data_IF_518971241716
#
_entry.id   IF_518971241716
#
_cell.length_a   1.000
_cell.length_b   1.000
_cell.length_c   1.000
_cell.angle_alpha   90.00
_cell.angle_beta   90.00
_cell.angle_gamma   90.00
#
_symmetry.space_group_name_H-M   'P 1'
#
loop_
_entity.id
_entity.type
_entity.pdbx_description
1 polymer ?
#
# COMPACT_ATOMS: atom_id res chain seq x y z
N UNK A 1 -5.47 5.15 0.94
CA UNK A 1 -4.10 5.08 2.39
C UNK A 1 -2.58 4.84 1.75
N UNK A 2 -1.94 5.62 2.16
CA UNK A 2 -0.48 5.46 1.81
C UNK A 2 0.42 5.33 3.07
N UNK A 3 1.19 5.00 2.96
CA UNK A 3 2.33 4.57 4.26
C UNK A 3 3.23 4.29 3.79
N UNK A 4 4.44 4.50 4.87
CA UNK A 4 5.40 3.70 4.52
C UNK A 4 6.28 3.51 6.04
N UNK A 5 7.63 2.94 5.77
CA UNK A 5 8.51 2.16 6.81
C UNK A 5 8.21 3.80 8.18
N UNK A 6 8.95 4.51 7.33
CA UNK A 6 8.81 5.76 8.40
C UNK A 6 7.71 6.14 9.40
N UNK A 7 6.60 6.00 8.51
CA UNK A 7 4.93 6.24 9.31
C UNK A 7 5.33 5.33 10.68
N UNK A 8 5.36 3.36 9.94
CA UNK A 8 5.46 2.65 11.52
C UNK A 8 6.75 2.70 12.13
N UNK A 9 8.06 3.15 12.09
CA UNK A 9 8.41 3.66 13.26
C UNK A 9 8.10 4.69 14.14
N UNK A 10 7.74 6.28 13.57
CA UNK A 10 7.65 6.71 13.99
C UNK A 10 6.01 6.42 14.76
N UNK A 11 5.15 6.13 15.13
CA UNK A 11 4.36 5.48 15.20
C UNK A 11 4.53 4.77 16.60
N UNK A 12 5.24 3.32 16.41
CA UNK A 12 5.65 3.12 17.47
C UNK A 12 6.65 3.96 18.78
N UNK A 13 7.46 4.52 18.40
CA UNK A 13 8.36 5.82 18.87
C UNK A 13 7.64 6.15 19.79
N UNK A 14 6.12 7.11 19.31
CA UNK A 14 5.50 8.04 19.71
C UNK A 14 4.35 7.22 20.76
N UNK A 15 4.49 5.81 20.90
CA UNK A 15 3.68 4.59 22.27
C UNK A 15 4.56 4.72 22.69
N UNK A 16 6.09 4.11 22.85
CA UNK A 16 7.10 4.13 23.54
C UNK A 16 7.15 4.96 24.60
N UNK A 17 7.00 6.16 24.12
CA UNK A 17 7.30 7.84 24.44
C UNK A 17 6.25 8.26 25.41
N UNK A 18 4.98 7.42 25.10
CA UNK A 18 3.56 8.03 25.69
C UNK A 18 3.69 7.86 27.32
N UNK A 19 3.17 8.69 27.95
CA UNK A 19 3.24 9.34 29.50
C UNK A 19 2.35 7.82 30.16
N UNK A 20 1.68 7.14 29.09
CA UNK A 20 0.72 6.55 30.14
C UNK A 20 1.34 4.84 30.93
N UNK A 21 0.76 4.20 31.19
CA UNK A 21 1.15 3.05 31.50
C UNK A 21 1.19 1.83 30.96
N UNK A 22 1.84 1.12 31.20
CA UNK A 22 2.15 -0.23 30.49
C UNK A 22 0.76 -0.82 29.73
N UNK A 23 -0.34 -0.71 30.85
CA UNK A 23 -1.65 -1.30 29.81
C UNK A 23 -2.27 -0.26 28.68
N UNK A 24 -1.62 0.71 28.59
CA UNK A 24 -2.25 2.14 27.76
C UNK A 24 -1.56 2.00 26.27
N UNK A 25 0.07 1.63 26.92
CA UNK A 25 0.84 1.32 25.73
C UNK A 25 0.63 0.48 24.97
N UNK A 26 0.24 -0.52 25.86
CA UNK A 26 -0.15 -2.46 24.95
C UNK A 26 -1.28 -1.91 24.35
N UNK A 27 -2.31 -1.51 24.88
CA UNK A 27 -3.53 -1.04 23.87
C UNK A 27 -3.32 0.16 23.11
N UNK A 28 -2.37 1.19 22.51
CA UNK A 28 -1.97 1.49 21.38
C UNK A 28 -1.54 0.72 20.36
N UNK A 29 -0.21 0.04 21.05
CA UNK A 29 0.48 -1.19 20.05
C UNK A 29 -0.53 -2.00 19.56
N UNK A 30 -1.53 -2.25 20.13
CA UNK A 30 -2.63 -3.15 19.10
C UNK A 30 -3.40 -2.28 18.03
N UNK A 31 -3.41 -1.22 18.33
CA UNK A 31 -4.40 -0.68 17.39
C UNK A 31 -3.43 0.08 16.33
N UNK A 32 -2.50 -0.15 16.49
CA UNK A 32 -1.28 0.36 15.69
C UNK A 32 -1.07 -1.44 14.47
N UNK A 33 -0.81 -2.36 15.64
CA UNK A 33 -0.87 -3.55 14.56
C UNK A 33 -1.89 -3.83 14.06
N UNK A 34 -3.02 -3.60 14.29
CA UNK A 34 -4.74 -3.55 13.70
C UNK A 34 -4.51 -3.10 12.12
N UNK A 35 -3.95 -1.59 12.06
CA UNK A 35 -3.77 -0.74 11.29
C UNK A 35 -3.00 -1.29 10.28
N UNK A 36 -1.90 -1.94 10.58
CA UNK A 36 -0.66 -2.39 9.57
C UNK A 36 -1.62 -3.65 8.98
N UNK A 37 -2.00 -4.77 10.20
CA UNK A 37 -2.54 -5.42 9.59
C UNK A 37 -3.38 -5.60 8.65
N UNK A 38 -4.72 -4.35 8.50
CA UNK A 38 -4.60 -3.80 7.16
C UNK A 38 -4.72 -3.44 6.28
N UNK A 39 -3.28 -2.69 6.56
CA UNK A 39 -2.30 -2.36 5.19
C UNK A 39 -1.71 -3.32 4.28
N UNK A 40 -1.04 -3.98 5.36
CA UNK A 40 -0.58 -5.50 4.58
C UNK A 40 -1.27 -6.56 4.19
N UNK A 41 -2.73 -6.57 4.61
CA UNK A 41 -3.67 -7.86 4.33
C UNK A 41 -3.44 -8.28 2.85
N UNK A 42 -3.69 -9.66 2.75
CA UNK A 42 -3.35 -10.59 1.02
C UNK A 42 -4.69 -10.54 0.85
N UNK A 43 -5.87 -10.70 2.23
CA UNK A 43 -6.98 -10.88 1.79
C UNK A 43 -7.98 -9.66 1.64
N UNK A 44 -9.40 -10.05 1.76
CA UNK A 44 -10.29 -8.42 1.38
C UNK A 44 -10.03 -7.49 2.38
N UNK A 45 -9.44 -6.55 2.22
CA UNK A 45 -9.88 -5.66 3.14
C UNK A 45 -10.58 -5.26 3.69
N UNK A 46 -11.81 -5.16 3.48
CA UNK A 46 -13.15 -4.58 3.90
C UNK A 46 -13.35 -5.36 5.05
N UNK A 47 -13.47 -7.16 4.11
CA UNK A 47 -13.40 -8.24 5.75
C UNK A 47 -12.56 -7.96 6.65
N UNK A 48 -11.00 -7.23 6.58
CA UNK A 48 -10.42 -7.47 7.55
C UNK A 48 -10.98 -6.17 8.42
N UNK A 49 -11.22 -4.99 7.74
CA UNK A 49 -11.66 -4.17 8.65
C UNK A 49 -12.80 -4.03 9.05
N UNK A 50 -13.83 -4.83 8.60
CA UNK A 50 -15.25 -5.78 9.33
C UNK A 50 -14.84 -5.99 10.69
N UNK A 51 -14.11 -7.02 10.41
CA UNK A 51 -13.73 -8.55 11.33
C UNK A 51 -13.46 -7.62 12.47
N UNK A 52 -12.28 -6.91 12.39
CA UNK A 52 -11.89 -5.70 13.60
C UNK A 52 -12.80 -5.53 14.78
N UNK A 53 -14.06 -5.01 14.10
CA UNK A 53 -15.31 -4.70 14.85
C UNK A 53 -16.24 -5.75 15.23
N UNK A 54 -16.02 -7.06 15.04
CA UNK A 54 -16.60 -8.33 15.24
C UNK A 54 -17.56 -8.76 14.09
N UNK A 55 -17.40 -7.73 12.65
CA UNK A 55 -18.62 -8.23 11.76
C UNK A 55 -18.09 -8.91 10.40
N UNK A 56 -18.91 -9.93 9.99
CA UNK A 56 -18.71 -11.12 9.40
C UNK A 56 -19.32 -10.13 7.72
N UNK A 57 -18.30 -10.80 6.92
CA UNK A 57 -18.66 -10.22 5.46
C UNK A 57 -17.99 -11.56 4.86
N UNK A 58 -18.30 -11.45 3.41
CA UNK A 58 -18.02 -12.40 2.11
C UNK A 58 -16.78 -11.21 1.29
N UNK A 59 -15.93 -11.47 0.81
CA UNK A 59 -14.84 -11.05 -0.41
C UNK A 59 -15.60 -9.94 -0.77
N UNK A 60 -15.13 -8.57 -0.97
CA UNK A 60 -16.41 -7.54 -1.20
C UNK A 60 -16.19 -7.14 -2.65
N UNK A 61 -15.42 -7.74 -2.86
CA UNK A 61 -15.10 -7.49 -5.01
C UNK A 61 -14.88 -5.85 -5.30
N UNK A 62 -14.62 -5.39 -3.82
CA UNK A 62 -14.54 -3.40 -4.45
C UNK A 62 -13.31 -2.90 -3.47
N UNK A 63 -12.43 -3.65 -3.21
CA UNK A 63 -11.22 -3.40 -2.71
C UNK A 63 -9.83 -4.20 -3.14
N UNK A 64 -8.83 -3.02 -3.35
CA UNK A 64 -8.04 -3.25 -4.08
C UNK A 64 -6.99 -5.03 -3.94
N UNK A 65 -6.96 -5.16 -3.22
CA UNK A 65 -6.75 -6.91 -2.91
C UNK A 65 -7.97 -7.31 -3.17
N UNK A 66 -9.19 -7.22 -3.49
CA UNK A 66 -10.01 -7.94 -4.73
C UNK A 66 -10.19 -7.81 -5.98
N UNK A 67 -9.79 -6.37 -6.35
CA UNK A 67 -9.81 -6.28 -7.75
C UNK A 67 -8.55 -6.51 -7.95
N UNK A 68 -7.15 -6.58 -7.37
CA UNK A 68 -5.76 -7.13 -7.67
C UNK A 68 -5.07 -7.53 -6.65
N UNK A 69 -5.38 -9.23 -7.04
CA UNK A 69 -4.98 -10.11 -6.04
C UNK A 69 -3.66 -9.64 -5.76
N UNK A 70 -2.81 -9.45 -4.43
CA UNK A 70 -1.55 -9.20 -4.37
C UNK A 70 -0.74 -10.51 -4.72
N UNK A 71 0.38 -10.40 -5.44
CA UNK A 71 1.11 -11.96 -5.85
C UNK A 71 2.08 -11.56 -4.33
N UNK A 72 2.05 -13.10 -3.92
CA UNK A 72 2.85 -13.22 -2.23
C UNK A 72 4.26 -14.17 -2.52
N UNK A 73 5.17 -14.52 -1.80
CA UNK A 73 6.17 -14.97 -1.93
C UNK A 73 6.95 -15.37 -0.54
N UNK A 74 7.97 -16.04 -0.78
CA UNK A 74 8.51 -17.14 0.80
C UNK A 74 9.48 -16.05 1.06
N UNK A 75 9.27 -15.46 2.09
CA UNK A 75 10.24 -14.22 3.22
C UNK A 75 11.01 -14.82 3.77
N UNK A 76 10.73 -16.15 4.32
CA UNK A 76 11.66 -16.58 5.55
C UNK A 76 13.05 -16.44 5.37
N UNK A 77 13.76 -16.72 4.17
CA UNK A 77 15.27 -16.54 4.33
C UNK A 77 15.72 -15.41 4.23
N UNK A 78 14.55 -14.34 3.14
CA UNK A 78 15.19 -12.70 3.91
C UNK A 78 15.05 -12.27 5.13
N UNK A 79 13.90 -13.06 5.93
CA UNK A 79 13.80 -12.75 7.10
C UNK A 79 14.49 -13.33 7.53
N UNK A 80 15.14 -14.30 8.38
CA UNK A 80 16.53 -14.66 8.22
C UNK A 80 17.71 -13.99 8.48
N UNK A 81 17.93 -13.44 7.11
CA UNK A 81 18.95 -13.10 6.82
C UNK A 81 19.40 -11.36 7.69
N UNK A 82 18.15 -11.02 7.85
CA UNK A 82 17.97 -9.51 8.68
C UNK A 82 17.61 -9.77 9.88
N UNK A 83 17.02 -11.06 10.38
CA UNK A 83 17.09 -11.09 11.56
C UNK A 83 18.77 -11.93 12.42
N UNK A 84 19.05 -12.51 11.65
CA UNK A 84 20.93 -12.71 12.16
C UNK A 84 21.36 -11.61 11.77
N UNK A 85 21.35 -10.63 10.88
CA UNK A 85 22.05 -9.19 11.20
C UNK A 85 22.09 -8.83 12.47
N UNK A 86 20.53 -8.71 12.80
CA UNK A 86 20.60 -7.55 14.38
C UNK A 86 21.10 -8.36 15.52
N UNK A 87 21.13 -9.67 15.32
CA UNK A 87 21.57 -10.91 16.33
C UNK A 87 22.88 -10.27 16.66
N UNK A 88 23.77 -10.57 15.77
CA UNK A 88 25.46 -10.63 15.14
C UNK A 88 25.99 -9.30 15.63
N UNK A 89 24.87 -8.58 15.35
CA UNK A 89 25.34 -7.13 15.69
C UNK A 89 25.32 -6.56 17.20
N UNK A 90 23.83 -7.11 17.72
CA UNK A 90 23.68 -6.98 19.17
C UNK A 90 24.44 -8.20 19.84
N UNK A 91 25.16 -8.97 19.34
CA UNK A 91 25.60 -10.39 20.15
C UNK A 91 27.74 -9.46 20.17
N UNK A 92 28.03 -10.00 19.23
CA UNK A 92 29.49 -9.59 18.77
C UNK A 92 30.10 -8.05 19.09
N UNK A 93 28.88 -7.21 18.85
CA UNK A 93 29.28 -5.56 18.78
C UNK A 93 28.09 -4.93 19.95
N UNK A 94 27.39 -5.42 20.57
CA UNK A 94 26.72 -4.66 21.18
C UNK A 94 25.86 -3.24 20.58
N UNK A 95 25.92 -3.32 19.38
CA UNK A 95 25.42 -2.38 18.33
C UNK A 95 23.87 -2.78 18.17
N UNK A 96 23.27 -1.32 17.77
CA UNK A 96 21.85 -1.30 17.33
C UNK A 96 21.85 -0.60 16.41
N UNK A 97 20.83 -0.76 15.34
CA UNK A 97 21.18 -0.19 14.08
C UNK A 97 19.17 0.42 13.64
N UNK A 98 18.83 1.32 12.66
CA UNK A 98 17.58 1.46 12.09
C UNK A 98 17.51 0.52 10.88
N UNK A 99 16.82 0.47 9.80
CA UNK A 99 16.55 -0.31 8.69
C UNK A 99 17.63 0.21 7.63
N UNK A 100 18.00 1.68 7.46
CA UNK A 100 18.66 2.25 6.38
C UNK A 100 19.97 1.41 6.08
N UNK A 101 20.78 1.64 7.22
CA UNK A 101 22.00 0.88 7.88
C UNK A 101 22.08 -0.97 7.89
N UNK A 102 20.90 -1.40 8.37
CA UNK A 102 20.96 -2.94 8.31
C UNK A 102 20.78 -3.08 6.77
N UNK A 103 19.98 -2.58 6.13
CA UNK A 103 19.88 -2.68 4.36
C UNK A 103 20.99 -2.70 3.96
N UNK A 104 22.06 -1.40 4.10
CA UNK A 104 23.34 -1.32 3.48
C UNK A 104 24.90 -2.38 3.99
N UNK A 105 24.20 -3.16 5.35
CA UNK A 105 24.85 -4.45 5.52
C UNK A 105 24.34 -5.15 4.94
N UNK A 106 23.72 -5.79 4.45
CA UNK A 106 22.62 -7.08 4.01
C UNK A 106 22.91 -6.79 2.40
N UNK A 107 23.07 -6.07 1.93
CA UNK A 107 23.61 -5.66 0.14
C UNK A 107 24.90 -5.58 0.17
N UNK A 108 25.90 -5.47 1.14
CA UNK A 108 27.44 -5.16 0.99
C UNK A 108 27.43 -4.00 0.44
N UNK A 109 26.56 -2.45 0.74
CA UNK A 109 27.36 -1.38 0.56
C UNK A 109 28.63 -0.54 0.76
N UNK A 110 29.49 -0.33 0.28
CA UNK A 110 31.02 -0.23 0.20
C UNK A 110 31.14 1.19 1.37
N UNK A 111 30.81 1.44 2.07
CA UNK A 111 30.79 3.11 2.54
C UNK A 111 31.76 3.27 3.36
N UNK A 112 32.34 3.99 3.67
CA UNK A 112 33.42 4.48 4.73
C UNK A 112 33.29 4.45 6.34
N UNK A 113 31.64 4.60 6.34
CA UNK A 113 31.04 4.02 7.72
C UNK A 113 31.31 2.24 8.18
N UNK A 114 30.91 1.47 6.73
CA UNK A 114 31.01 0.14 7.11
C UNK A 114 32.08 0.17 7.33
N UNK A 115 33.52 0.15 6.88
CA UNK A 115 35.00 -0.17 7.18
C UNK A 115 35.35 0.73 8.52
N UNK A 116 34.97 1.90 8.81
CA UNK A 116 35.05 2.04 9.70
C UNK A 116 34.43 1.62 11.38
N UNK A 117 33.04 0.92 10.98
CA UNK A 117 32.63 -0.13 11.98
C UNK A 117 33.10 -1.25 12.21
N UNK A 118 33.64 -1.83 10.67
CA UNK A 118 34.01 -2.96 10.44
C UNK A 118 32.73 -3.58 10.02
N UNK A 119 31.84 -3.19 9.85
CA UNK A 119 30.27 -4.02 9.40
C UNK A 119 31.16 -4.98 7.84
N UNK A 120 31.67 -4.61 7.42
CA UNK A 120 32.21 -5.00 6.25
C UNK A 120 33.03 -6.87 6.26
N UNK A 121 32.77 -7.07 7.69
CA UNK A 121 34.11 -7.87 8.09
C UNK A 121 32.28 -9.19 8.83
N UNK A 122 31.09 -8.49 8.53
CA UNK A 122 30.24 -9.69 9.06
C UNK A 122 29.76 -10.63 8.44
N UNK A 123 29.83 -11.70 8.73
CA UNK A 123 29.02 -12.81 8.03
C UNK A 123 27.85 -12.61 6.83
N UNK A 124 27.14 -11.84 7.48
CA UNK A 124 25.95 -11.38 6.94
C UNK A 124 26.14 -10.09 5.97
N UNK A 125 26.95 -9.54 6.30
CA UNK A 125 27.64 -8.33 5.01
C UNK A 125 27.21 -9.21 3.18
N UNK A 126 26.58 -8.39 2.59
CA UNK A 126 26.19 -8.81 1.18
C UNK A 126 25.41 -9.87 0.92
N UNK A 127 24.91 -10.38 1.88
CA UNK A 127 24.12 -12.18 1.71
C UNK A 127 22.70 -11.35 1.27
N UNK A 128 22.31 -10.03 1.15
CA UNK A 128 20.94 -9.57 0.93
C UNK A 128 21.29 -8.96 -0.50
N UNK A 129 22.20 -9.18 -1.39
CA UNK A 129 22.47 -8.50 -3.07
C UNK A 129 21.51 -9.04 -3.65
N UNK A 130 20.53 -10.01 -3.47
CA UNK A 130 19.52 -10.35 -4.42
C UNK A 130 18.09 -9.60 -4.36
N UNK A 131 18.25 -8.64 -3.19
CA UNK A 131 16.79 -8.30 -3.14
C UNK A 131 17.24 -6.71 -3.34
N UNK A 132 16.71 -5.39 -3.97
CA UNK A 132 16.73 -4.47 -3.97
C UNK A 132 16.52 -3.54 -2.83
N UNK A 133 17.06 -2.44 -2.51
CA UNK A 133 16.83 -1.51 -1.07
C UNK A 133 15.38 -1.58 -1.04
N UNK A 134 14.67 -1.23 -1.74
CA UNK A 134 12.86 -1.00 -1.94
C UNK A 134 12.56 -2.81 -1.22
N UNK A 135 12.95 -3.76 -1.68
CA UNK A 135 12.16 -5.06 -1.46
C UNK A 135 12.36 -4.92 0.08
N UNK A 136 13.95 -4.77 0.46
CA UNK A 136 14.28 -4.94 1.91
C UNK A 136 13.24 -3.96 3.00
N UNK A 137 13.13 -2.78 2.39
CA UNK A 137 12.48 -2.01 2.90
C UNK A 137 11.00 -2.83 3.10
N UNK A 138 10.22 -3.21 2.28
CA UNK A 138 9.42 -3.71 2.10
C UNK A 138 9.18 -4.85 3.21
N UNK A 139 10.10 -5.85 3.31
CA UNK A 139 10.75 -6.30 4.19
C UNK A 139 10.50 -6.51 5.52
N UNK A 140 11.43 -5.17 5.72
CA UNK A 140 11.52 -4.74 6.87
C UNK A 140 9.72 -4.61 7.88
N UNK A 141 9.16 -3.68 6.95
CA UNK A 141 7.44 -3.07 6.87
C UNK A 141 6.94 -4.21 7.24
N UNK A 142 6.30 -5.54 6.52
CA UNK A 142 5.56 -6.38 7.00
C UNK A 142 6.42 -7.21 8.10
N UNK A 143 7.73 -7.18 8.23
CA UNK A 143 7.62 -7.91 9.32
C UNK A 143 7.77 -7.16 10.73
N UNK A 144 7.63 -5.52 10.57
CA UNK A 144 7.18 -4.93 11.99
C UNK A 144 5.77 -5.20 12.22
N UNK A 145 4.74 -5.30 10.81
CA UNK A 145 3.27 -5.71 11.34
C UNK A 145 2.99 -6.58 11.74
N UNK A 146 3.72 -7.53 11.24
CA UNK A 146 3.93 -8.73 11.94
C UNK A 146 4.36 -9.25 13.19
N UNK A 147 4.66 -8.18 14.40
CA UNK A 147 5.55 -7.82 15.28
C UNK A 147 6.61 -9.03 15.29
N UNK A 148 7.31 -9.78 14.26
CA UNK A 148 8.61 -10.24 14.45
C UNK A 148 9.90 -9.61 14.63
N UNK A 149 9.97 -8.07 14.18
CA UNK A 149 10.33 -7.04 14.22
C UNK A 149 10.06 -5.84 15.23
N UNK A 150 10.58 -5.37 15.81
CA UNK A 150 9.76 -4.03 16.74
C UNK A 150 10.77 -3.10 16.34
N UNK A 151 10.93 -1.99 16.78
CA UNK A 151 11.56 -0.72 16.66
C UNK A 151 12.14 -0.83 18.39
N UNK A 152 12.98 0.09 19.14
CA UNK A 152 13.62 -0.17 20.10
C UNK A 152 14.51 1.26 20.00
N UNK A 153 14.75 1.57 21.37
CA UNK A 153 15.37 3.15 21.79
C UNK A 153 14.55 4.36 21.05
N UNK A 154 15.60 5.40 21.72
CA UNK A 154 14.98 6.57 21.06
C UNK A 154 15.36 7.15 19.42
N UNK A 155 16.23 6.02 18.85
CA UNK A 155 16.75 6.19 17.46
C UNK A 155 16.08 5.53 16.63
N UNK A 156 14.86 5.18 16.81
CA UNK A 156 14.23 4.11 15.78
C UNK A 156 15.06 2.68 15.89
N UNK A 157 16.04 1.93 16.32
CA UNK A 157 16.71 0.85 16.29
C UNK A 157 15.50 -0.40 15.95
N UNK A 158 16.12 -1.12 15.08
CA UNK A 158 15.20 -2.67 14.89
C UNK A 158 15.81 -3.32 15.90
N UNK A 159 14.77 -3.81 16.85
CA UNK A 159 15.07 -5.37 17.52
C UNK A 159 14.09 -6.43 17.71
N UNK A 160 14.51 -7.54 17.80
CA UNK A 160 13.65 -8.68 17.77
C UNK A 160 12.40 -8.77 18.82
N UNK A 161 11.59 -9.22 18.42
CA UNK A 161 10.72 -9.94 19.57
C UNK A 161 10.78 -11.81 20.01
N UNK A 162 9.68 -12.08 20.52
CA UNK A 162 9.74 -13.36 20.67
C UNK A 162 9.38 -13.99 19.37
N UNK A 163 8.46 -13.54 18.63
CA UNK A 163 7.87 -13.67 17.58
C UNK A 163 9.26 -14.22 16.33
N UNK A 164 10.26 -13.81 16.52
CA UNK A 164 11.52 -14.17 15.92
C UNK A 164 11.89 -14.96 16.17
N UNK A 165 12.41 -15.77 17.28
CA UNK A 165 12.54 -16.98 17.47
C UNK A 165 12.56 -18.56 16.49
N UNK A 166 10.90 -18.90 15.90
CA UNK A 166 10.65 -19.76 14.92
C UNK A 166 10.41 -19.08 13.85
N UNK A 167 11.19 -18.28 13.46
CA UNK A 167 11.55 -17.69 11.80
C UNK A 167 13.06 -18.03 11.71
N UNK A 168 13.60 -17.36 12.58
CA UNK A 168 15.21 -17.83 13.03
C UNK A 168 16.14 -19.37 12.84
N UNK A 169 14.66 -20.16 13.12
CA UNK A 169 14.99 -21.88 13.11
C UNK A 169 14.12 -22.41 12.08
N UNK A 170 13.59 -21.67 11.14
CA UNK A 170 12.74 -22.02 9.61
C UNK A 170 11.82 -22.99 10.19
N UNK A 171 11.16 -22.49 11.30
CA UNK A 171 9.82 -23.39 11.99
C UNK A 171 8.46 -22.68 11.56
N UNK A 172 8.74 -21.25 11.35
CA UNK A 172 7.72 -20.34 10.69
C UNK A 172 7.54 -19.97 9.42
N UNK A 173 6.80 -20.11 8.87
CA UNK A 173 6.10 -19.44 7.61
C UNK A 173 6.24 -18.19 7.47
N UNK A 174 6.97 -17.41 6.54
CA UNK A 174 6.95 -15.77 6.10
C UNK A 174 6.44 -15.19 5.26
N UNK A 175 5.21 -15.80 4.86
CA UNK A 175 4.55 -15.50 3.17
C UNK A 175 4.65 -13.73 3.07
N UNK A 176 5.66 -13.22 2.37
CA UNK A 176 5.36 -11.70 2.06
C UNK A 176 4.58 -11.58 1.04
N UNK A 177 4.43 -10.44 0.78
CA UNK A 177 3.53 -9.23 -0.25
C UNK A 177 4.60 -8.73 -1.40
N UNK A 178 4.56 -9.28 -2.16
CA UNK A 178 5.49 -8.48 -3.74
C UNK A 178 4.92 -7.17 -3.14
N UNK A 179 5.70 -6.55 -3.46
CA UNK A 179 5.10 -4.61 -3.54
C UNK A 179 5.74 -4.74 -5.24
N UNK A 180 4.24 -4.55 -6.15
CA UNK A 180 4.79 -4.15 -7.65
C UNK A 180 5.11 -2.30 -7.67
N UNK A 181 5.81 -1.75 -6.68
CA UNK A 181 5.81 -0.44 -6.93
C UNK A 181 7.83 -0.61 -6.90
N UNK A 182 7.82 -0.34 -8.21
CA UNK A 182 9.27 0.25 -8.48
C UNK A 182 9.99 -0.70 -9.92
N UNK A 183 9.40 -1.90 -10.61
CA UNK A 183 9.37 -2.32 -11.67
C UNK A 183 9.13 -1.39 -12.45
N UNK A 184 9.94 -0.13 -12.43
CA UNK A 184 10.41 1.10 -13.90
C UNK A 184 11.86 1.00 -14.08
N UNK A 185 12.11 0.12 -15.14
CA UNK A 185 13.23 0.23 -15.86
C UNK A 185 14.03 -0.96 -15.84
N UNK A 186 14.88 -1.34 -17.11
CA UNK A 186 15.41 -2.59 -17.14
C UNK A 186 14.98 -3.78 -18.33
N UNK A 187 14.06 -3.79 -19.15
CA UNK A 187 13.61 -4.33 -20.12
C UNK A 187 12.96 -3.59 -21.22
N UNK A 188 13.65 -3.50 -22.37
CA UNK A 188 13.77 -3.05 -23.65
C UNK A 188 12.48 -4.08 -24.30
N UNK A 189 11.06 -4.15 -24.00
CA UNK A 189 10.12 -5.13 -24.42
C UNK A 189 9.03 -3.78 -25.24
N UNK A 190 8.99 -4.25 -26.33
CA UNK A 190 8.17 -2.73 -27.35
C UNK A 190 6.49 -2.79 -26.93
N UNK A 191 6.36 -1.75 -26.52
CA UNK A 191 5.06 -0.50 -25.95
C UNK A 191 4.12 -1.72 -27.36
N UNK A 192 3.24 -2.76 -26.81
CA UNK A 192 2.33 -3.08 -27.08
C UNK A 192 1.51 -2.54 -25.85
N UNK A 193 0.66 -1.76 -26.16
CA UNK A 193 -0.43 -1.24 -25.28
C UNK A 193 -1.40 -2.45 -25.50
N UNK A 194 -1.29 -3.19 -24.44
CA UNK A 194 -2.46 -3.70 -24.23
C UNK A 194 -3.22 -2.83 -22.73
N UNK A 195 -4.36 -2.08 -23.22
CA UNK A 195 -5.19 -1.31 -22.59
C UNK A 195 -5.76 -3.04 -21.84
N UNK A 196 -6.05 -3.43 -20.75
CA UNK A 196 -6.74 -4.29 -20.08
C UNK A 196 -8.08 -2.95 -19.74
N UNK A 197 -8.79 -3.09 -20.48
CA UNK A 197 -10.54 -2.44 -20.17
C UNK A 197 -11.23 -3.39 -19.09
N UNK A 198 -11.39 -2.48 -18.25
CA UNK A 198 -12.31 -2.97 -17.15
C UNK A 198 -13.85 -2.87 -17.66
N UNK A 199 -14.34 -4.06 -17.53
CA UNK A 199 -16.08 -4.26 -18.26
C UNK A 199 -16.11 -2.88 -19.10
N UNK A 200 -16.15 -3.56 -20.15
CA UNK A 200 -16.92 -3.14 -21.69
C UNK A 200 -18.43 -2.58 -21.63
N UNK A 201 -18.74 -0.89 -21.51
CA UNK A 201 -19.63 -0.63 -22.01
C UNK A 201 -19.86 -1.24 -23.53
N UNK A 202 -20.93 -1.52 -23.67
CA UNK A 202 -21.65 -2.26 -25.14
C UNK A 202 -20.42 -1.30 -26.33
N UNK A 203 -20.15 -1.65 -27.38
CA UNK A 203 -19.14 -0.70 -28.09
C UNK A 203 -20.11 0.39 -29.00
N UNK A 204 -21.26 0.71 -28.54
CA UNK A 204 -22.02 1.66 -28.95
C UNK A 204 -22.18 2.82 -28.17
N UNK A 205 -22.11 2.90 -26.61
CA UNK A 205 -21.58 3.52 -25.65
C UNK A 205 -20.20 3.76 -25.33
N UNK A 206 -19.35 3.41 -25.59
CA UNK A 206 -17.98 4.01 -25.69
C UNK A 206 -17.84 5.58 -26.02
N UNK A 207 -18.46 5.70 -27.34
CA UNK A 207 -18.12 7.03 -27.73
C UNK A 207 -18.47 8.12 -26.92
N UNK A 208 -19.55 7.84 -26.57
CA UNK A 208 -20.86 8.69 -25.35
C UNK A 208 -19.55 8.75 -24.59
N UNK A 209 -19.05 7.98 -23.29
CA UNK A 209 -18.47 8.01 -22.27
C UNK A 209 -16.83 8.85 -22.53
N UNK A 210 -16.47 8.44 -23.81
CA UNK A 210 -15.17 9.50 -23.91
C UNK A 210 -15.51 11.22 -23.79
N UNK A 211 -16.84 10.95 -24.66
CA UNK A 211 -16.93 12.41 -24.66
C UNK A 211 -17.37 13.22 -23.08
N UNK A 212 -18.42 12.15 -22.67
CA UNK A 212 -18.49 12.66 -21.25
C UNK A 212 -17.58 12.98 -20.50
N UNK A 213 -16.24 12.52 -20.58
CA UNK A 213 -14.78 12.29 -19.87
C UNK A 213 -14.07 13.42 -20.44
N UNK A 214 -13.89 13.88 -21.54
CA UNK A 214 -13.53 14.79 -22.15
C UNK A 214 -14.11 16.42 -21.67
N UNK A 215 -15.54 16.22 -21.68
CA UNK A 215 -16.30 17.42 -20.68
C UNK A 215 -15.93 17.80 -19.52
N UNK A 216 -15.86 16.86 -18.98
CA UNK A 216 -15.78 16.51 -17.27
C UNK A 216 -14.39 17.25 -17.08
N UNK A 217 -13.15 16.53 -17.77
CA UNK A 217 -11.51 17.30 -17.64
C UNK A 217 -12.05 18.81 -17.81
N UNK A 218 -12.50 19.61 -18.84
CA UNK A 218 -12.96 20.74 -18.61
C UNK A 218 -13.18 21.54 -18.24
N UNK A 219 -14.75 21.26 -17.46
CA UNK A 219 -15.19 21.41 -16.29
C UNK A 219 -14.54 21.18 -14.96
N UNK A 220 -13.91 20.20 -14.68
CA UNK A 220 -12.75 20.34 -13.86
C UNK A 220 -11.46 21.22 -13.83
N UNK A 221 -10.90 21.43 -14.65
CA UNK A 221 -10.13 22.41 -15.43
C UNK A 221 -10.50 23.96 -14.89
N UNK A 222 -11.60 24.18 -15.34
CA UNK A 222 -12.22 25.37 -14.94
C UNK A 222 -12.51 25.98 -13.57
N UNK A 223 -13.34 24.99 -12.77
CA UNK A 223 -12.68 25.10 -11.81
C UNK A 223 -12.04 24.96 -10.72
N UNK A 224 -11.18 24.26 -11.36
CA UNK A 224 -9.61 24.33 -10.65
C UNK A 224 -9.58 23.01 -9.66
N UNK A 225 -10.79 22.06 -9.97
CA UNK A 225 -11.01 20.86 -9.11
C UNK A 225 -10.73 19.88 -9.87
N UNK A 226 -10.23 18.68 -8.72
CA UNK A 226 -10.27 17.36 -9.36
C UNK A 226 -11.29 16.92 -10.22
N UNK A 227 -10.86 15.99 -11.13
CA UNK A 227 -12.50 15.69 -12.19
C UNK A 227 -13.55 14.47 -11.37
N UNK A 228 -12.96 13.96 -10.48
CA UNK A 228 -14.16 13.38 -9.62
C UNK A 228 -15.10 13.92 -8.75
N UNK A 229 -14.77 15.24 -8.62
CA UNK A 229 -15.25 16.00 -8.06
C UNK A 229 -16.62 16.46 -8.67
N UNK A 230 -16.78 16.47 -9.68
CA UNK A 230 -17.42 17.23 -10.73
C UNK A 230 -18.65 16.16 -11.35
N UNK A 231 -17.45 14.81 -11.29
CA UNK A 231 -18.67 13.37 -11.79
C UNK A 231 -17.62 12.48 -11.31
N UNK A 232 -17.79 11.28 -11.18
CA UNK A 232 -17.48 10.04 -10.31
C UNK A 232 -17.39 8.92 -11.73
N UNK A 233 -15.92 8.44 -12.56
CA UNK A 233 -16.68 7.24 -13.13
C UNK A 233 -17.86 6.32 -13.36
N UNK A 234 -18.19 5.95 -12.50
CA UNK A 234 -19.35 5.63 -12.29
C UNK A 234 -20.84 5.89 -13.15
N UNK A 235 -20.70 7.53 -12.19
CA UNK A 235 -21.50 8.38 -12.91
C UNK A 235 -21.77 8.53 -14.37
N UNK A 236 -20.86 9.15 -14.82
CA UNK A 236 -20.30 9.30 -16.52
C UNK A 236 -20.70 7.97 -17.44
N UNK A 237 -20.61 6.64 -16.69
CA UNK A 237 -20.93 5.32 -16.80
C UNK A 237 -22.63 4.99 -16.89
N UNK A 238 -23.08 5.46 -16.19
CA UNK A 238 -24.50 5.47 -15.87
C UNK A 238 -25.27 6.35 -17.35
N UNK A 239 -24.35 7.39 -17.12
CA UNK A 239 -24.80 8.28 -18.56
C UNK A 239 -24.72 7.90 -19.34
N UNK A 240 -23.52 7.25 -19.38
CA UNK A 240 -23.88 6.53 -21.36
C UNK A 240 -24.38 5.08 -21.78
N UNK A 241 -24.91 4.83 -20.55
CA UNK A 241 -25.67 4.13 -20.82
C UNK A 241 -27.21 4.06 -20.65
N UNK A 242 -27.51 4.85 -19.99
CA UNK A 242 -28.85 5.41 -19.89
C UNK A 242 -29.51 6.86 -20.71
N UNK A 243 -29.01 7.11 -20.92
CA UNK A 243 -28.66 8.44 -22.07
C UNK A 243 -29.85 9.03 -21.68
N UNK A 244 -30.16 9.76 -20.77
CA UNK A 244 -30.95 11.10 -20.57
C UNK A 244 -30.77 11.68 -21.35
N UNK A 245 -32.27 11.98 -22.11
CA UNK A 245 -32.68 13.66 -23.08
C UNK A 245 -33.35 14.74 -22.40
N UNK A 246 -33.51 14.43 -21.06
CA UNK A 246 -34.00 15.54 -20.60
C UNK A 246 -33.16 15.47 -18.87
N UNK A 247 -33.32 17.44 -18.15
CA UNK A 247 -33.25 17.32 -16.87
C UNK A 247 -34.01 16.41 -15.96
N UNK A 248 -35.04 15.96 -16.20
CA UNK A 248 -35.91 14.95 -15.07
C UNK A 248 -35.24 14.02 -15.35
N UNK A 249 -34.83 13.41 -16.76
CA UNK A 249 -34.61 12.24 -16.73
C UNK A 249 -33.15 11.45 -16.08
N UNK A 250 -32.15 12.63 -15.76
CA UNK A 250 -31.15 12.61 -14.71
C UNK A 250 -31.50 12.38 -13.45
N UNK A 251 -33.05 12.50 -12.87
CA UNK A 251 -33.28 11.53 -11.83
C UNK A 251 -33.48 10.41 -11.77
N UNK A 252 -32.52 9.50 -10.62
CA UNK A 252 -32.38 8.10 -10.75
C UNK A 252 -31.00 8.31 -11.28
N UNK A 253 -30.06 8.71 -11.68
CA UNK A 253 -29.06 8.06 -11.89
C UNK A 253 -28.03 8.49 -10.93
N UNK A 254 -27.33 7.50 -10.57
CA UNK A 254 -26.51 6.99 -9.17
C UNK A 254 -24.67 8.06 -9.41
N UNK A 255 -25.19 8.74 -8.49
CA UNK A 255 -24.39 10.04 -7.84
C UNK A 255 -24.80 11.14 -9.13
N UNK A 256 -25.95 11.76 -9.21
CA UNK A 256 -26.08 13.12 -9.82
C UNK A 256 -27.26 13.47 -8.63
N UNK A 257 -27.14 14.26 -7.63
CA UNK A 257 -27.63 15.31 -6.54
C UNK A 257 -28.46 16.36 -7.40
N UNK A 258 -29.40 16.47 -6.48
CA UNK A 258 -30.00 17.96 -6.91
C UNK A 258 -29.07 19.07 -7.13
N UNK A 259 -27.72 19.64 -6.51
CA UNK A 259 -26.89 20.51 -6.82
C UNK A 259 -26.06 19.99 -7.88
N UNK A 260 -25.91 19.06 -8.46
CA UNK A 260 -25.29 18.77 -9.67
C UNK A 260 -25.89 18.64 -10.21
N UNK A 261 -27.36 18.54 -10.78
CA UNK A 261 -28.39 18.56 -11.46
C UNK A 261 -28.41 20.07 -11.92
N UNK A 262 -28.80 20.96 -10.98
CA UNK A 262 -28.95 22.28 -10.93
C UNK A 262 -27.68 23.27 -11.71
N UNK A 263 -26.38 22.25 -11.31
CA UNK A 263 -24.75 22.85 -11.99
C UNK A 263 -24.15 22.20 -13.05
N UNK A 264 -24.78 21.25 -13.41
CA UNK A 264 -24.33 20.71 -14.56
C UNK A 264 -25.54 19.99 -15.46
N UNK A 265 -26.18 19.55 -15.23
CA UNK A 265 -27.82 19.05 -16.10
C UNK A 265 -27.82 19.17 -17.46
N UNK A 266 -27.95 20.84 -17.71
CA UNK A 266 -28.13 21.24 -19.42
C UNK A 266 -26.63 20.82 -19.68
N UNK A 267 -25.35 20.98 -19.47
CA UNK A 267 -24.16 20.46 -19.95
C UNK A 267 -24.15 18.91 -20.00
N UNK A 268 -23.99 18.50 -19.45
CA UNK A 268 -25.01 16.49 -19.87
C UNK A 268 -25.56 16.57 -20.56
N UNK A 269 -26.71 16.85 -20.68
CA UNK A 269 -28.03 16.87 -21.83
C UNK A 269 -27.32 17.10 -22.88
N UNK A 270 -26.48 18.32 -22.93
CA UNK A 270 -26.45 18.55 -24.90
C UNK A 270 -25.08 17.90 -25.23
N UNK A 271 -24.14 17.50 -24.18
CA UNK A 271 -22.64 16.30 -24.85
C UNK A 271 -23.53 15.04 -25.21
N UNK A 272 -24.80 14.58 -24.50
CA UNK A 272 -25.42 13.52 -24.41
C UNK A 272 -26.23 13.04 -26.27
N UNK A 273 -26.84 14.52 -26.43
CA UNK A 273 -27.85 14.62 -27.63
C UNK A 273 -26.95 14.73 -28.66
N UNK A 274 -25.56 14.71 -28.82
CA UNK A 274 -24.57 15.05 -29.87
C UNK A 274 -24.52 13.24 -29.89
N UNK A 275 -24.60 12.49 -29.58
CA UNK A 275 -24.37 10.94 -29.78
C UNK A 275 -25.52 10.26 -29.59
#
# INVERSE_FOLDING_TARGET
MIYGLGDVVQQRRMIDQSPGDRSYKMRLGQHLDAMLALCETIGCRRQNLLGYFGQDSAPCGNCDTCLSAPETWDGLIPAQKLLSTIVRLQRERNQSFGAGHLIDILRGSDTERMRQQGHDRLSTFGLGSDLSEQDWRSVIRQLLARGILVAQGEYGTLGLSDAAAPVLRGEADVPLRRDVLGRGGGGGGSRSRRATAPASLGGADQPLFEALRAWRAEQAREQGVPAYIVFGDATLRALAEQRPTSLAALDGITGIGAKKREAYGEAVVAVIAEH
#
